data_IF_761414536315
#
_entry.id   IF_761414536315
#
_cell.length_a   1.000
_cell.length_b   1.000
_cell.length_c   1.000
_cell.angle_alpha   90.00
_cell.angle_beta   90.00
_cell.angle_gamma   90.00
#
_symmetry.space_group_name_H-M   'P 1'
#
loop_
_entity.id
_entity.type
_entity.pdbx_description
1 polymer ?
#
# COMPACT_ATOMS: atom_id res chain seq x y z
N UNK A 1 -0.18 -11.74 -9.23
CA UNK A 1 0.15 -12.75 -7.76
C UNK A 1 0.15 -14.21 -8.10
N UNK A 2 -0.51 -15.06 -8.57
CA UNK A 2 -0.82 -16.30 -9.18
C UNK A 2 0.37 -16.49 -9.60
N UNK A 3 0.91 -16.40 -10.76
CA UNK A 3 2.13 -16.63 -11.54
C UNK A 3 3.61 -16.10 -10.55
N UNK A 4 3.74 -15.42 -9.72
CA UNK A 4 4.54 -15.22 -8.73
C UNK A 4 4.83 -16.08 -7.56
N UNK A 5 3.47 -16.39 -6.95
CA UNK A 5 3.71 -17.34 -6.44
C UNK A 5 3.55 -18.95 -6.81
N UNK A 6 3.48 -19.29 -7.68
CA UNK A 6 3.88 -20.44 -8.70
C UNK A 6 5.55 -20.46 -9.18
N UNK A 7 5.86 -19.26 -9.36
CA UNK A 7 7.62 -19.17 -9.37
C UNK A 7 8.48 -19.32 -8.22
N UNK A 8 7.46 -18.43 -7.00
CA UNK A 8 8.06 -18.79 -5.86
C UNK A 8 9.30 -17.68 -5.75
N UNK A 9 8.40 -16.21 -5.99
CA UNK A 9 9.34 -15.11 -6.31
C UNK A 9 8.75 -13.78 -5.63
N UNK A 10 9.01 -12.68 -4.92
CA UNK A 10 7.98 -11.83 -4.02
C UNK A 10 7.35 -11.23 -5.01
N UNK A 11 6.84 -10.36 -4.59
CA UNK A 11 5.27 -9.21 -5.53
C UNK A 11 6.32 -7.85 -4.98
N UNK A 12 6.71 -6.77 -5.36
CA UNK A 12 7.03 -5.62 -4.73
C UNK A 12 6.41 -4.94 -5.37
N UNK A 13 5.53 -4.40 -4.40
CA UNK A 13 4.19 -3.09 -4.87
C UNK A 13 4.48 -1.93 -4.30
N UNK A 14 4.27 -1.21 -5.40
CA UNK A 14 4.18 0.35 -5.25
C UNK A 14 2.65 -0.06 -5.21
N UNK A 15 1.80 0.97 -4.04
CA UNK A 15 0.77 1.67 -3.83
C UNK A 15 0.43 2.83 -3.60
N UNK A 16 -0.37 3.06 -5.08
CA UNK A 16 -0.66 4.49 -4.99
C UNK A 16 -1.98 4.36 -6.15
N UNK A 17 -3.09 4.40 -5.84
CA UNK A 17 -4.00 4.99 -7.03
C UNK A 17 -3.98 6.16 -7.28
N UNK A 18 -3.51 6.23 -8.67
CA UNK A 18 -3.22 7.24 -9.43
C UNK A 18 -4.63 8.22 -9.82
N UNK A 19 -6.06 7.47 -9.57
CA UNK A 19 -7.11 8.35 -9.61
C UNK A 19 -7.40 9.46 -8.91
N UNK A 20 -6.87 8.78 -7.09
CA UNK A 20 -7.31 9.66 -6.04
C UNK A 20 -5.94 10.33 -5.98
N UNK A 21 -5.28 10.79 -6.51
CA UNK A 21 -3.67 11.18 -6.34
C UNK A 21 -4.21 13.00 -6.52
N UNK A 22 -4.85 13.12 -7.33
CA UNK A 22 -5.60 14.39 -7.90
C UNK A 22 -4.55 15.58 -7.88
N UNK A 23 -3.40 15.35 -8.39
CA UNK A 23 -1.94 16.44 -8.40
C UNK A 23 -1.39 16.43 -7.22
N UNK A 24 -1.83 16.11 -5.87
CA UNK A 24 -0.89 16.05 -5.08
C UNK A 24 0.35 15.77 -4.98
N UNK A 25 1.37 16.53 -3.80
CA UNK A 25 2.54 16.07 -3.81
C UNK A 25 3.26 15.54 -2.55
N UNK A 26 2.43 15.71 -1.61
CA UNK A 26 2.76 14.81 -0.40
C UNK A 26 1.22 14.73 0.10
N UNK A 27 1.66 13.57 1.66
CA UNK A 27 0.52 13.32 2.14
C UNK A 27 -0.13 14.20 3.00
N UNK A 28 -1.38 14.43 3.04
CA UNK A 28 -2.81 15.19 3.44
C UNK A 28 -2.52 15.04 4.47
N UNK A 29 -2.57 16.33 5.00
CA UNK A 29 -2.69 16.46 6.86
C UNK A 29 -2.06 17.89 6.80
N UNK A 30 -2.06 17.89 8.07
CA UNK A 30 -0.86 19.36 8.90
C UNK A 30 -0.10 20.19 7.70
N UNK A 31 1.03 19.06 7.38
CA UNK A 31 2.22 19.74 6.80
C UNK A 31 1.36 20.18 5.56
N UNK A 32 0.48 19.44 4.55
CA UNK A 32 0.30 20.08 3.54
C UNK A 32 -0.12 21.18 3.34
N UNK A 33 -1.26 21.58 4.53
CA UNK A 33 -1.49 22.79 4.67
C UNK A 33 -0.86 23.95 5.28
N UNK A 34 -0.27 23.38 6.02
CA UNK A 34 1.35 24.31 6.44
C UNK A 34 2.22 24.82 5.11
N UNK A 35 2.42 24.32 4.28
CA UNK A 35 3.29 24.31 3.23
C UNK A 35 2.43 25.25 1.98
N UNK A 36 0.81 25.31 2.21
CA UNK A 36 0.13 25.57 1.04
C UNK A 36 0.16 24.71 -0.02
N UNK A 37 0.65 23.62 -0.09
CA UNK A 37 0.62 22.16 -1.41
C UNK A 37 -0.61 21.26 -1.50
N UNK A 38 -0.92 20.67 -1.78
CA UNK A 38 -1.80 19.76 -2.27
C UNK A 38 -1.81 18.76 -1.55
N UNK A 39 -2.59 18.29 -0.94
CA UNK A 39 -1.76 16.81 -0.46
C UNK A 39 -2.22 15.61 -1.10
N UNK A 40 -1.78 14.02 -0.96
CA UNK A 40 -2.44 13.09 -1.51
C UNK A 40 -3.52 12.42 -0.30
N UNK A 41 -4.35 11.79 -0.43
CA UNK A 41 -5.45 11.45 0.66
C UNK A 41 -4.76 10.23 0.99
N UNK A 42 -4.71 9.78 2.54
CA UNK A 42 -4.15 8.69 2.62
C UNK A 42 -4.75 7.45 1.78
N UNK A 43 -5.91 7.46 1.52
CA UNK A 43 -6.87 6.51 1.19
C UNK A 43 -6.01 5.87 -0.40
N UNK A 44 -5.58 6.87 -1.02
CA UNK A 44 -4.31 6.43 -2.56
C UNK A 44 -3.33 5.07 -2.33
N UNK A 45 -2.66 5.79 -0.65
CA UNK A 45 -1.60 3.82 -0.43
C UNK A 45 -2.55 2.96 0.29
N UNK A 46 -3.47 3.58 1.17
CA UNK A 46 -4.48 2.24 1.77
C UNK A 46 -5.13 1.63 1.10
N UNK A 47 -6.03 1.87 0.25
CA UNK A 47 -7.01 1.22 -0.46
C UNK A 47 -5.95 0.06 -1.44
N UNK A 48 -5.00 0.71 -2.26
CA UNK A 48 -4.37 -0.62 -2.84
C UNK A 48 -3.24 -1.36 -2.21
N UNK A 49 -3.07 -1.07 -1.24
CA UNK A 49 -1.93 -1.95 0.25
C UNK A 49 -3.26 -2.88 0.27
N UNK A 50 -4.45 -2.62 1.05
CA UNK A 50 -5.35 -3.38 0.82
C UNK A 50 -5.41 -4.42 -0.12
N UNK A 51 -5.66 -4.38 -0.98
CA UNK A 51 -5.96 -5.01 -2.28
C UNK A 51 -4.96 -5.73 -2.54
N UNK A 52 -3.77 -5.57 -2.30
CA UNK A 52 -2.71 -6.32 -2.66
C UNK A 52 -2.09 -7.40 -1.37
N UNK A 53 -2.73 -6.72 -0.04
CA UNK A 53 -2.54 -8.02 1.05
C UNK A 53 -3.32 -8.97 0.50
N UNK A 54 -4.69 -8.77 0.08
CA UNK A 54 -5.72 -9.69 0.48
C UNK A 54 -5.25 -10.68 -1.03
N UNK A 55 -5.47 -10.36 -2.17
CA UNK A 55 -4.85 -10.85 -3.16
C UNK A 55 -3.47 -11.86 -2.95
N UNK A 56 -2.64 -11.25 -1.70
CA UNK A 56 -1.39 -12.01 -1.42
C UNK A 56 -2.12 -13.71 -0.43
N UNK A 57 -2.94 -13.11 0.17
CA UNK A 57 -3.58 -14.02 0.91
C UNK A 57 -4.13 -15.36 0.37
N UNK A 58 -5.30 -14.72 -0.89
CA UNK A 58 -5.64 -15.68 -1.66
C UNK A 58 -5.17 -16.64 -3.01
N UNK A 59 -3.84 -16.13 -2.63
CA UNK A 59 -2.65 -16.89 -3.86
C UNK A 59 -1.34 -17.52 -3.12
N UNK A 60 -1.31 -17.15 -1.74
CA UNK A 60 -0.37 -17.80 -1.50
C UNK A 60 1.32 -17.19 -1.65
N UNK A 61 1.29 -16.09 -2.63
CA UNK A 61 2.13 -15.04 -3.03
C UNK A 61 3.03 -14.21 -1.84
N UNK A 62 4.23 -13.89 -2.02
CA UNK A 62 5.01 -13.80 -1.03
C UNK A 62 5.09 -12.20 -1.39
N UNK A 63 4.48 -11.14 -0.52
CA UNK A 63 4.56 -9.47 -1.12
C UNK A 63 5.45 -8.78 -0.06
N UNK A 64 5.76 -7.67 -0.74
CA UNK A 64 6.75 -6.74 -0.67
C UNK A 64 5.97 -5.06 -0.69
N UNK A 65 5.60 -4.48 0.35
CA UNK A 65 4.98 -3.37 -0.15
C UNK A 65 6.43 -2.33 0.12
N UNK A 66 6.66 -1.86 -0.51
CA UNK A 66 7.39 -0.63 -1.05
C UNK A 66 7.18 0.84 -0.12
N UNK A 67 7.89 1.38 0.63
CA UNK A 67 8.07 2.67 0.76
C UNK A 67 6.54 3.42 1.34
N UNK A 68 6.05 2.68 2.50
CA UNK A 68 4.58 2.64 3.13
C UNK A 68 4.69 3.73 3.59
N UNK A 69 3.76 5.28 3.64
CA UNK A 69 4.20 6.45 4.16
C UNK A 69 2.76 6.74 4.90
N UNK A 70 1.96 5.82 5.24
CA UNK A 70 0.76 5.78 5.84
C UNK A 70 0.58 4.77 7.02
N UNK A 71 -0.09 5.47 8.26
CA UNK A 71 0.10 4.84 9.47
C UNK A 71 -0.76 3.44 8.88
N UNK A 72 -2.26 4.04 8.31
CA UNK A 72 -2.93 2.46 8.23
C UNK A 72 -2.59 1.31 7.38
N UNK A 73 -1.51 1.69 6.38
CA UNK A 73 -0.60 0.83 5.29
C UNK A 73 0.22 -0.04 6.43
N UNK A 74 1.17 0.67 7.49
CA UNK A 74 2.11 0.05 8.61
C UNK A 74 0.91 -0.90 8.97
N UNK A 75 0.06 -0.71 9.63
CA UNK A 75 -1.10 -1.59 10.76
C UNK A 75 -1.78 -2.28 9.69
N UNK A 76 -2.15 -2.62 8.77
CA UNK A 76 -2.39 -3.14 7.69
C UNK A 76 -1.12 -4.75 7.39
N UNK A 77 -0.25 -4.22 7.21
CA UNK A 77 1.25 -5.35 7.47
C UNK A 77 1.69 -6.17 8.59
N UNK A 78 1.19 -5.32 9.60
CA UNK A 78 1.42 -6.02 11.04
C UNK A 78 0.15 -7.02 11.36
N UNK A 79 -1.29 -6.87 10.84
CA UNK A 79 -2.03 -7.90 11.03
C UNK A 79 -1.40 -8.80 9.79
N UNK A 80 -1.33 -8.46 9.02
CA UNK A 80 -1.42 -9.76 8.11
C UNK A 80 0.20 -10.71 8.13
N UNK A 81 0.95 -9.98 8.97
CA UNK A 81 1.95 -11.11 9.29
C UNK A 81 1.55 -11.93 10.30
N UNK A 82 0.27 -11.42 11.61
CA UNK A 82 0.20 -12.12 12.47
C UNK A 82 -0.83 -12.75 11.88
N UNK A 83 -1.12 -13.10 10.54
CA UNK A 83 -2.21 -13.97 10.35
C UNK A 83 -1.83 -15.14 9.35
N UNK A 84 -0.21 -14.87 9.22
CA UNK A 84 0.80 -15.73 8.41
C UNK A 84 0.58 -15.62 6.85
N UNK A 85 0.46 -14.18 6.46
CA UNK A 85 0.44 -13.51 5.23
C UNK A 85 2.28 -13.47 4.80
N UNK A 86 2.29 -13.72 3.75
CA UNK A 86 3.96 -13.68 3.75
C UNK A 86 4.10 -12.47 2.84
#
# INVERSE_FOLDING_TARGET
MKNAAKANVPVLAHCEDINLVEGGVINLGDKSSELGVKGISNAVEDVIAMRDIMLAKETGATLHLCHCSTKDSVEMVKRAKEEGIK
#
